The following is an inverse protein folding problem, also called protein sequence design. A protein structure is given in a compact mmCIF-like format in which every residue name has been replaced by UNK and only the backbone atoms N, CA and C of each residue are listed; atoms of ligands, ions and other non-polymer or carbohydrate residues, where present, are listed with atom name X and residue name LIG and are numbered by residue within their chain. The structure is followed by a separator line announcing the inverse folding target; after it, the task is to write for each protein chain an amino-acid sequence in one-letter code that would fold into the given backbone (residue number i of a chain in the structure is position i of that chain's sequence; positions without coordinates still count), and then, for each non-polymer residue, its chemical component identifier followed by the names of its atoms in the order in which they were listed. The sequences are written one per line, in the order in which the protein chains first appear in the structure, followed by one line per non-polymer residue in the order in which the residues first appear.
data_IF_496812507802
#
_entry.id   IF_496812507802
#
_cell.length_a   1.000
_cell.length_b   1.000
_cell.length_c   1.000
_cell.angle_alpha   90.00
_cell.angle_beta   90.00
_cell.angle_gamma   90.00
#
_symmetry.space_group_name_H-M   'P 1'
#
loop_
_entity.id
_entity.type
_entity.pdbx_description
1 polymer ?
#
# COMPACT_ATOMS: atom_id res chain seq x y z
N UNK A 1 40.89 47.82 -16.02
CA UNK A 1 39.37 47.39 -16.69
C UNK A 1 39.53 46.41 -15.31
N UNK A 2 38.53 46.54 -14.22
CA UNK A 2 38.16 45.47 -13.44
C UNK A 2 37.36 44.51 -13.30
N UNK A 3 37.36 43.52 -14.43
CA UNK A 3 35.91 42.43 -14.08
C UNK A 3 35.44 42.00 -12.80
N UNK A 4 34.79 42.66 -11.93
CA UNK A 4 33.76 42.56 -10.64
C UNK A 4 33.44 40.82 -10.79
N UNK A 5 33.83 39.86 -10.39
CA UNK A 5 33.11 38.59 -10.02
C UNK A 5 31.96 38.61 -8.94
N UNK A 6 31.01 39.11 -9.49
CA UNK A 6 29.58 38.71 -8.85
C UNK A 6 29.11 37.49 -7.84
N UNK A 7 29.78 36.76 -6.76
CA UNK A 7 30.17 35.47 -6.81
C UNK A 7 28.52 35.51 -5.52
N UNK A 8 27.62 34.97 -6.40
CA UNK A 8 26.08 34.77 -5.42
C UNK A 8 26.59 33.51 -4.35
N UNK A 9 26.65 34.27 -3.00
CA UNK A 9 26.50 33.38 -1.89
C UNK A 9 25.30 32.83 -2.11
N UNK A 10 24.85 31.87 -2.00
CA UNK A 10 23.96 30.64 -1.52
C UNK A 10 24.72 30.18 -0.34
N UNK A 11 23.79 30.60 1.18
CA UNK A 11 23.89 30.41 2.08
C UNK A 11 22.79 29.46 2.15
N UNK A 12 23.25 28.27 2.86
CA UNK A 12 22.35 27.28 3.38
C UNK A 12 21.24 27.52 4.24
N UNK A 13 20.92 28.36 4.43
CA UNK A 13 20.15 28.45 5.52
C UNK A 13 18.56 29.34 5.19
N UNK A 14 18.56 29.91 3.78
CA UNK A 14 17.80 30.19 2.67
C UNK A 14 16.77 29.67 2.67
N UNK A 15 17.16 28.17 2.69
CA UNK A 15 16.10 27.17 2.20
C UNK A 15 15.42 26.36 3.16
N UNK A 16 14.57 27.46 3.92
CA UNK A 16 13.87 25.99 4.87
C UNK A 16 12.71 25.90 3.96
N UNK A 17 12.88 24.97 3.16
CA UNK A 17 11.81 24.25 2.20
C UNK A 17 11.15 23.37 3.48
N UNK A 18 10.06 23.57 3.36
CA UNK A 18 8.51 23.08 4.19
C UNK A 18 8.22 22.14 3.53
N UNK A 19 8.87 20.75 3.61
CA UNK A 19 8.67 19.91 2.98
C UNK A 19 7.13 19.34 3.42
N UNK A 20 6.62 19.36 4.35
CA UNK A 20 5.44 19.58 5.16
C UNK A 20 4.13 20.52 3.82
N UNK A 21 4.72 21.49 3.94
CA UNK A 21 3.84 22.25 2.84
C UNK A 21 3.68 21.68 1.52
N UNK A 22 4.79 20.91 1.00
CA UNK A 22 4.73 20.66 -0.37
C UNK A 22 4.14 18.98 -0.11
N UNK A 23 3.68 18.41 0.73
CA UNK A 23 2.93 17.00 0.35
C UNK A 23 1.23 17.70 0.09
N UNK A 24 1.10 19.13 0.77
CA UNK A 24 -0.69 19.32 0.55
C UNK A 24 -0.84 19.35 -1.12
N UNK A 25 0.29 19.71 -2.12
CA UNK A 25 -0.72 19.50 -3.24
C UNK A 25 0.28 18.16 -4.10
N UNK A 26 0.18 17.43 -3.52
CA UNK A 26 0.04 15.53 -3.82
C UNK A 26 -1.01 15.43 -4.46
N UNK A 27 -1.48 14.74 -5.75
CA UNK A 27 -2.91 14.56 -6.36
C UNK A 27 -2.66 12.90 -6.32
N UNK A 28 -1.66 11.99 -6.42
CA UNK A 28 -2.07 10.64 -6.59
C UNK A 28 -0.65 10.16 -5.55
N UNK A 29 -1.04 9.43 -4.68
CA UNK A 29 -0.69 9.17 -3.30
C UNK A 29 -1.00 7.59 -2.92
N UNK A 30 -0.37 6.83 -3.10
CA UNK A 30 -0.53 5.63 -2.77
C UNK A 30 0.17 5.40 -0.80
N UNK A 31 -0.64 4.75 -0.41
CA UNK A 31 -0.71 4.32 1.00
C UNK A 31 -0.65 2.75 1.23
N UNK A 32 0.44 2.65 1.91
CA UNK A 32 1.08 0.92 2.74
C UNK A 32 0.97 0.97 3.83
N UNK A 33 0.03 -0.11 4.53
CA UNK A 33 -0.27 -0.55 5.91
C UNK A 33 0.32 -1.79 6.02
N UNK A 34 0.99 -2.39 6.99
CA UNK A 34 1.60 -3.57 7.45
C UNK A 34 0.63 -4.14 8.45
N UNK A 35 0.73 -5.47 8.25
CA UNK A 35 -0.24 -6.49 9.14
C UNK A 35 0.23 -6.35 10.53
N UNK A 36 1.24 -5.74 11.00
CA UNK A 36 1.45 -5.21 12.27
C UNK A 36 0.61 -4.37 12.99
N UNK A 37 -0.03 -3.01 12.18
CA UNK A 37 -0.31 -2.06 12.34
C UNK A 37 -2.10 -2.61 12.25
N UNK A 38 -2.37 -3.60 11.70
CA UNK A 38 -3.75 -3.86 11.54
C UNK A 38 -4.34 -5.06 12.33
N UNK A 39 -3.66 -5.66 13.19
CA UNK A 39 -3.52 -6.87 13.47
C UNK A 39 -3.58 -6.19 15.22
N UNK A 40 -4.25 -7.16 16.01
CA UNK A 40 -4.05 -7.18 17.74
C UNK A 40 -2.83 -8.47 17.64
N UNK A 41 -2.03 -8.32 18.12
CA UNK A 41 -0.53 -8.96 18.66
C UNK A 41 -1.12 -10.11 19.18
N UNK A 42 -2.06 -9.94 20.29
CA UNK A 42 -2.39 -10.79 21.24
C UNK A 42 -2.99 -11.68 20.63
N UNK A 43 -3.84 -11.73 19.87
CA UNK A 43 -5.19 -12.44 19.40
C UNK A 43 -5.23 -12.49 18.08
N UNK A 44 -4.42 -12.37 17.58
CA UNK A 44 -4.17 -12.22 15.82
C UNK A 44 -5.67 -11.85 14.94
N UNK A 45 -6.29 -10.90 15.73
CA UNK A 45 -7.31 -10.42 15.23
C UNK A 45 -7.82 -9.19 14.45
N UNK A 46 -8.72 -8.72 13.53
CA UNK A 46 -8.02 -7.41 13.10
C UNK A 46 -8.27 -6.23 14.06
N UNK A 47 -7.83 -5.36 14.06
CA UNK A 47 -8.01 -4.05 15.01
C UNK A 47 -8.90 -3.36 13.66
N UNK A 48 -9.98 -3.31 14.45
CA UNK A 48 -11.28 -2.48 13.78
C UNK A 48 -11.31 -0.92 13.71
N UNK A 49 -10.61 -0.11 14.82
CA UNK A 49 -10.40 1.41 15.36
C UNK A 49 -9.48 1.40 14.31
N UNK A 50 -8.16 0.41 13.77
CA UNK A 50 -7.24 1.39 13.15
C UNK A 50 -7.71 1.03 11.52
N UNK A 51 -8.07 -0.13 11.10
CA UNK A 51 -8.87 -0.02 10.34
C UNK A 51 -9.99 0.97 9.55
N UNK A 52 -10.87 1.70 10.65
CA UNK A 52 -11.77 2.47 10.51
C UNK A 52 -11.27 4.07 10.31
N UNK A 53 -10.21 4.18 11.14
CA UNK A 53 -8.87 5.41 10.95
C UNK A 53 -8.97 5.56 9.86
N UNK A 54 -8.10 4.32 8.96
CA UNK A 54 -7.29 4.92 7.79
C UNK A 54 -8.58 4.94 6.82
N UNK A 55 -9.62 3.71 6.76
CA UNK A 55 -10.58 4.09 5.63
C UNK A 55 -10.80 5.79 6.33
N UNK A 56 -11.16 6.39 6.87
CA UNK A 56 -11.88 7.50 6.95
C UNK A 56 -10.71 8.55 6.35
N UNK A 57 -9.52 8.42 6.48
CA UNK A 57 -8.53 9.56 6.36
C UNK A 57 -8.52 9.07 5.19
N UNK A 58 -8.37 7.85 4.42
CA UNK A 58 -8.24 7.69 2.82
C UNK A 58 -9.40 7.95 2.51
N UNK A 59 -10.90 7.88 2.94
CA UNK A 59 -12.01 8.82 2.22
C UNK A 59 -12.17 10.22 1.94
N UNK A 60 -10.90 10.82 2.85
CA UNK A 60 -11.26 11.95 3.09
C UNK A 60 -10.56 13.29 2.18
N UNK A 61 -9.49 11.85 2.01
CA UNK A 61 -8.21 12.71 0.55
C UNK A 61 -8.92 12.51 -0.80
N UNK A 62 -9.80 11.27 -0.56
CA UNK A 62 -10.73 11.10 -1.67
C UNK A 62 -11.36 11.97 -2.25
N UNK A 63 -12.15 12.76 -1.33
CA UNK A 63 -13.18 13.48 -1.03
C UNK A 63 -12.59 14.45 -1.40
N UNK A 64 -11.17 15.12 -1.00
CA UNK A 64 -10.70 16.42 -1.69
C UNK A 64 -10.23 16.44 -3.49
N UNK A 65 -10.22 15.41 -3.79
CA UNK A 65 -10.13 15.09 -5.59
C UNK A 65 -8.91 15.03 -5.85
N UNK A 66 -8.02 13.46 -4.44
CA UNK A 66 -7.13 12.84 -4.54
C UNK A 66 -7.06 11.75 -5.15
N UNK A 67 -5.98 11.04 -6.13
CA UNK A 67 -6.22 9.71 -6.32
C UNK A 67 -5.28 8.92 -5.17
N UNK A 68 -6.23 7.98 -4.63
CA UNK A 68 -5.80 7.27 -3.47
C UNK A 68 -6.06 5.86 -3.67
N UNK A 69 -4.73 5.46 -3.81
CA UNK A 69 -4.29 3.74 -3.49
C UNK A 69 -4.13 3.29 -2.26
N UNK A 70 -4.17 2.33 -1.53
CA UNK A 70 -4.31 1.31 -0.54
C UNK A 70 -3.30 0.04 -1.07
N UNK A 71 -2.61 -0.16 -0.58
CA UNK A 71 -1.47 -1.08 -0.13
C UNK A 71 -1.77 -2.05 1.40
N UNK A 72 -2.19 -3.16 1.18
CA UNK A 72 -2.49 -3.81 2.45
C UNK A 72 -1.61 -4.87 2.59
N UNK A 73 -1.99 -5.21 3.53
CA UNK A 73 -1.14 -6.86 4.35
C UNK A 73 -2.08 -7.66 4.95
N UNK A 74 -1.55 -8.45 5.53
CA UNK A 74 -2.38 -9.33 6.45
C UNK A 74 -3.24 -10.72 6.41
N UNK A 75 -3.76 -11.16 5.12
CA UNK A 75 -4.65 -12.41 4.04
C UNK A 75 -4.30 -12.73 5.00
N UNK A 76 -2.99 -13.51 5.21
CA UNK A 76 -2.80 -15.15 5.75
C UNK A 76 -2.77 -15.12 7.14
N UNK A 77 -2.96 -14.12 7.57
CA UNK A 77 -3.20 -13.89 9.60
C UNK A 77 -4.83 -14.18 9.37
N UNK A 78 -5.43 -12.97 8.78
CA UNK A 78 -6.65 -13.00 8.57
C UNK A 78 -7.50 -14.18 8.23
N UNK A 79 -6.48 -14.91 7.66
CA UNK A 79 -7.02 -16.61 7.33
C UNK A 79 -7.35 -17.61 8.15
N UNK A 80 -5.75 -17.26 8.63
CA UNK A 80 -5.29 -18.48 9.71
C UNK A 80 -6.54 -18.27 11.09
N UNK A 81 -7.07 -17.04 11.55
CA UNK A 81 -7.64 -16.55 12.93
C UNK A 81 -9.15 -17.09 11.81
N UNK A 82 -9.49 -16.70 10.55
CA UNK A 82 -10.69 -17.23 10.23
C UNK A 82 -10.97 -19.02 10.26
N UNK A 83 -10.19 -19.23 9.96
CA UNK A 83 -9.72 -20.66 10.06
C UNK A 83 -9.90 -21.33 11.52
N UNK A 84 -9.44 -21.08 12.63
CA UNK A 84 -8.87 -21.09 13.99
C UNK A 84 -8.06 -21.42 14.34
N UNK A 85 -6.95 -21.28 13.51
CA UNK A 85 -5.88 -21.21 13.64
C UNK A 85 -4.83 -20.40 14.77
N UNK A 86 -4.38 -21.20 15.82
CA UNK A 86 -3.52 -19.83 16.54
C UNK A 86 -2.40 -19.51 16.13
N UNK A 87 -1.97 -19.82 15.32
CA UNK A 87 -0.51 -19.09 14.98
C UNK A 87 -0.65 -19.09 13.10
N UNK A 88 0.16 -18.58 12.30
CA UNK A 88 0.78 -18.38 11.22
C UNK A 88 0.93 -19.37 10.89
N UNK A 89 0.58 -20.11 9.86
CA UNK A 89 0.80 -21.50 8.95
C UNK A 89 2.57 -21.37 8.46
N UNK A 90 3.43 -22.28 9.09
CA UNK A 90 4.96 -22.24 8.19
C UNK A 90 4.35 -22.66 6.60
N UNK A 91 4.09 -23.91 6.62
CA UNK A 91 3.56 -24.65 5.31
C UNK A 91 3.09 -23.65 4.25
N UNK A 92 3.97 -23.48 2.83
CA UNK A 92 3.05 -22.49 2.19
C UNK A 92 1.43 -22.90 1.57
N UNK A 93 1.28 -24.46 1.65
CA UNK A 93 -0.40 -25.22 1.24
C UNK A 93 -1.21 -24.10 2.23
N UNK A 94 -0.46 -24.29 3.26
CA UNK A 94 -1.97 -23.67 4.25
C UNK A 94 -1.45 -22.39 4.32
N UNK A 95 -0.55 -21.84 4.41
CA UNK A 95 -0.42 -20.03 4.08
C UNK A 95 -1.19 -19.77 2.38
N UNK A 96 -0.99 -20.28 1.67
CA UNK A 96 -1.95 -20.25 0.21
C UNK A 96 -3.29 -20.56 0.39
N UNK A 97 -3.97 -21.33 1.14
CA UNK A 97 -5.28 -21.53 1.60
C UNK A 97 -5.85 -20.61 2.97
N UNK A 98 -4.75 -20.25 3.67
CA UNK A 98 -5.28 -19.06 4.81
C UNK A 98 -5.63 -17.71 3.87
N UNK A 99 -3.93 -17.56 2.99
CA UNK A 99 -4.58 -16.33 2.05
C UNK A 99 -5.60 -16.01 1.39
N UNK A 100 -6.30 -17.57 0.72
CA UNK A 100 -7.52 -17.25 -0.06
C UNK A 100 -8.68 -16.86 0.50
N UNK A 101 -9.07 -17.93 1.90
CA UNK A 101 -10.01 -17.24 3.13
C UNK A 101 -9.50 -16.03 3.29
N UNK A 102 -8.45 -15.56 3.59
CA UNK A 102 -8.60 -14.24 4.58
C UNK A 102 -8.09 -13.45 4.02
N UNK A 103 -7.86 -13.10 2.04
CA UNK A 103 -8.18 -11.95 1.31
C UNK A 103 -9.85 -11.75 0.78
N UNK A 104 -10.68 -12.85 0.77
CA UNK A 104 -12.20 -12.50 0.37
C UNK A 104 -12.20 -11.64 2.09
N UNK A 105 -12.15 -12.08 2.79
CA UNK A 105 -12.74 -11.88 4.24
C UNK A 105 -11.86 -10.20 4.68
N UNK A 106 -11.00 -9.74 4.26
CA UNK A 106 -10.34 -8.84 4.18
C UNK A 106 -10.78 -7.61 3.62
N UNK A 107 -11.28 -8.48 2.34
CA UNK A 107 -11.80 -7.09 1.11
C UNK A 107 -13.27 -7.29 1.42
N UNK A 108 -13.84 -7.72 1.74
CA UNK A 108 -15.16 -7.76 2.37
C UNK A 108 -15.23 -6.43 3.49
N UNK A 109 -14.15 -6.58 4.46
CA UNK A 109 -13.86 -5.75 5.75
C UNK A 109 -13.52 -4.32 4.88
N UNK A 110 -13.00 -4.21 3.94
CA UNK A 110 -12.72 -2.48 3.62
C UNK A 110 -14.00 -2.08 2.80
N UNK A 111 -14.76 -3.02 1.87
CA UNK A 111 -15.44 -2.61 0.88
C UNK A 111 -16.61 -2.15 1.86
N UNK A 112 -16.71 -2.69 3.29
CA UNK A 112 -17.81 -2.22 4.15
C UNK A 112 -17.66 -0.99 4.83
N UNK A 113 -16.23 -1.06 4.95
CA UNK A 113 -15.85 0.39 6.08
C UNK A 113 -15.71 1.46 4.90
N UNK A 114 -15.00 1.50 3.80
CA UNK A 114 -15.57 2.35 2.49
C UNK A 114 -16.72 2.92 2.39
N UNK A 115 -17.75 1.70 2.05
CA UNK A 115 -19.14 2.32 1.90
C UNK A 115 -19.83 2.68 2.96
N UNK A 116 -19.56 2.74 4.16
CA UNK A 116 -20.11 4.12 5.23
C UNK A 116 -19.58 5.77 4.61
N UNK A 117 -18.30 5.75 4.00
CA UNK A 117 -18.15 7.07 3.33
C UNK A 117 -18.55 7.44 1.80
N UNK A 118 -19.61 6.24 1.19
CA UNK A 118 -20.05 6.35 -0.02
C UNK A 118 -18.54 6.62 -0.95
N UNK A 119 -17.47 5.37 -0.44
CA UNK A 119 -17.01 4.92 -1.63
C UNK A 119 -16.71 3.95 -2.17
N UNK A 120 -16.14 3.71 -3.05
CA UNK A 120 -16.15 2.19 -3.61
C UNK A 120 -14.57 1.68 -3.60
N UNK A 121 -14.72 0.65 -3.05
CA UNK A 121 -12.98 0.10 -3.10
C UNK A 121 -13.32 -1.07 -3.83
N UNK A 122 -12.06 -1.33 -5.19
CA UNK A 122 -11.69 -2.10 -5.88
C UNK A 122 -10.25 -3.41 -5.74
N UNK A 123 -10.65 -4.19 -5.70
CA UNK A 123 -9.72 -5.48 -5.21
C UNK A 123 -8.27 -5.57 -6.58
N UNK A 124 -7.73 -5.08 -6.21
CA UNK A 124 -6.29 -5.46 -7.06
C UNK A 124 -5.60 -6.59 -6.46
N UNK A 125 -5.34 -7.61 -6.85
CA UNK A 125 -4.41 -8.48 -6.23
C UNK A 125 -2.88 -8.94 -7.47
N UNK A 126 -1.58 -8.61 -6.85
CA UNK A 126 -0.45 -8.59 -7.49
C UNK A 126 0.63 -9.86 -7.26
N UNK A 127 0.99 -10.12 -8.70
CA UNK A 127 2.28 -11.38 -8.29
C UNK A 127 3.86 -10.05 -8.67
N UNK A 128 4.45 -10.65 -8.39
CA UNK A 128 5.80 -10.26 -8.77
C UNK A 128 5.69 -10.50 -10.62
N UNK A 129 5.59 -11.74 -11.16
CA UNK A 129 4.91 -11.97 -12.37
C UNK A 129 4.67 -11.07 -13.19
N UNK A 130 3.48 -10.33 -12.76
CA UNK A 130 2.64 -8.80 -13.19
C UNK A 130 3.71 -7.60 -13.45
N UNK A 131 4.47 -7.72 -13.20
CA UNK A 131 5.44 -6.96 -13.01
C UNK A 131 6.97 -6.73 -14.17
N UNK A 132 7.32 -8.10 -14.31
CA UNK A 132 8.24 -8.79 -15.22
C UNK A 132 7.32 -8.98 -16.45
N UNK A 133 6.50 -9.04 -16.49
CA UNK A 133 5.75 -9.49 -18.10
C UNK A 133 5.23 -7.89 -18.31
N UNK A 134 5.59 -7.24 -19.40
CA UNK A 134 5.12 -6.43 -20.06
C UNK A 134 3.97 -6.45 -20.64
N UNK A 135 3.16 -7.44 -20.93
CA UNK A 135 1.60 -7.80 -21.12
C UNK A 135 0.79 -7.44 -19.91
N UNK A 136 0.98 -8.12 -18.87
CA UNK A 136 0.62 -7.73 -17.69
C UNK A 136 0.94 -6.97 -16.70
N UNK A 137 1.90 -5.87 -16.68
CA UNK A 137 2.74 -5.21 -16.55
C UNK A 137 1.20 -3.57 -16.98
N UNK A 138 1.25 -3.67 -18.44
CA UNK A 138 0.46 -2.51 -19.10
C UNK A 138 -1.02 -2.86 -18.33
N UNK A 139 -1.66 -4.06 -18.74
CA UNK A 139 -2.89 -4.42 -17.87
C UNK A 139 -3.09 -3.97 -16.36
N UNK A 140 -2.14 -4.41 -15.91
CA UNK A 140 -2.10 -3.79 -14.57
C UNK A 140 -2.43 -2.13 -14.44
N UNK A 141 -1.40 -1.66 -15.22
CA UNK A 141 -1.76 0.10 -15.08
C UNK A 141 -3.22 0.61 -15.81
N UNK A 142 -3.39 -0.46 -17.26
CA UNK A 142 -4.64 0.16 -17.40
C UNK A 142 -6.19 -0.05 -16.31
N UNK A 143 -5.73 -0.81 -15.67
CA UNK A 143 -6.43 -1.32 -14.62
C UNK A 143 -6.71 -0.58 -13.16
N UNK A 144 -5.68 0.04 -13.33
CA UNK A 144 -5.41 1.39 -11.98
C UNK A 144 -5.79 2.28 -12.50
N UNK A 145 -5.45 2.98 -13.84
CA UNK A 145 -5.98 4.40 -14.20
C UNK A 145 -7.77 4.57 -14.24
N UNK A 146 -8.13 3.00 -15.11
CA UNK A 146 -9.53 3.27 -15.22
C UNK A 146 -10.46 3.08 -13.87
N UNK A 147 -9.73 2.35 -13.01
CA UNK A 147 -10.43 2.60 -11.33
C UNK A 147 -10.28 3.85 -10.93
N UNK A 148 -9.29 4.73 -11.28
CA UNK A 148 -9.06 6.26 -10.46
C UNK A 148 -9.62 7.01 -11.66
N UNK A 149 -9.95 6.73 -12.49
CA UNK A 149 -11.05 7.96 -13.45
C UNK A 149 -12.23 7.25 -13.06
N UNK A 150 -12.95 6.31 -12.55
CA UNK A 150 -14.34 5.92 -12.02
C UNK A 150 -14.16 6.56 -10.91
N UNK A 151 -13.51 6.93 -9.85
CA UNK A 151 -13.38 7.43 -8.62
C UNK A 151 -13.62 6.35 -7.70
N UNK A 152 -13.12 5.18 -8.15
CA UNK A 152 -12.73 4.12 -7.14
C UNK A 152 -11.11 3.86 -6.00
N UNK A 153 -11.26 3.42 -5.37
CA UNK A 153 -10.34 3.64 -4.48
C UNK A 153 -9.46 1.85 -4.54
N UNK A 154 -8.41 1.57 -5.45
CA UNK A 154 -7.85 0.38 -5.21
C UNK A 154 -7.27 -0.23 -3.91
N UNK A 155 -7.77 -1.35 -3.64
CA UNK A 155 -7.23 -2.00 -2.55
C UNK A 155 -6.07 -3.05 -2.54
N UNK A 156 -4.82 -3.25 -2.87
CA UNK A 156 -3.81 -3.86 -3.02
C UNK A 156 -3.08 -4.92 -2.25
N UNK A 157 -2.86 -5.81 -2.99
CA UNK A 157 -2.06 -6.95 -1.87
C UNK A 157 -1.41 -7.57 -2.96
N UNK A 158 -0.67 -8.50 -2.45
CA UNK A 158 -0.01 -9.69 -2.68
C UNK A 158 -1.04 -11.15 -3.41
N UNK A 159 -0.61 -11.34 -4.32
CA UNK A 159 -1.86 -12.70 -4.63
C UNK A 159 -1.06 -13.99 -3.90
N UNK A 160 -0.97 -14.52 -2.55
CA UNK A 160 -0.13 -15.27 -2.11
C UNK A 160 -0.74 -16.26 -2.46
N UNK A 161 -2.02 -16.51 -2.64
CA UNK A 161 -2.77 -17.50 -2.55
C UNK A 161 -2.56 -18.59 -4.13
N UNK A 162 -1.89 -17.87 -4.88
CA UNK A 162 -0.82 -18.83 -6.21
C UNK A 162 0.95 -18.94 -5.72
N UNK A 163 1.18 -18.25 -4.97
CA UNK A 163 2.85 -18.16 -4.84
C UNK A 163 3.17 -19.46 -4.91
N UNK A 164 4.26 -19.59 -5.54
CA UNK A 164 5.20 -20.95 -5.51
C UNK A 164 6.42 -20.73 -4.31
N UNK A 165 6.78 -22.39 -4.21
CA UNK A 165 7.98 -22.13 -3.32
C UNK A 165 9.36 -21.69 -3.81
N UNK A 166 9.77 -22.15 -5.58
CA UNK A 166 10.78 -21.93 -5.99
C UNK A 166 10.91 -20.56 -6.51
N UNK A 167 9.75 -19.47 -6.38
CA UNK A 167 9.34 -18.24 -6.81
C UNK A 167 9.35 -17.47 -5.39
N UNK A 168 9.09 -18.09 -4.07
CA UNK A 168 9.09 -17.47 -2.42
C UNK A 168 10.24 -16.95 -2.24
N UNK A 169 11.27 -17.05 -3.12
CA UNK A 169 12.83 -16.44 -2.77
C UNK A 169 13.26 -15.17 -4.32
N UNK A 170 12.68 -15.75 -5.47
CA UNK A 170 12.72 -14.98 -6.61
C UNK A 170 11.16 -14.02 -7.11
N UNK A 171 10.17 -14.23 -7.02
CA UNK A 171 9.05 -13.93 -7.25
C UNK A 171 7.85 -12.85 -6.30
N UNK A 172 8.21 -13.45 -5.03
CA UNK A 172 7.72 -12.56 -3.74
C UNK A 172 8.39 -11.16 -4.13
N UNK A 173 7.80 -9.85 -3.68
CA UNK A 173 8.12 -8.76 -3.77
C UNK A 173 8.95 -8.49 -2.37
N UNK A 174 8.96 -9.46 -1.27
CA UNK A 174 9.46 -10.09 0.04
C UNK A 174 8.90 -9.13 0.78
N UNK A 175 8.53 -8.15 0.80
CA UNK A 175 7.54 -7.36 1.92
C UNK A 175 6.13 -6.36 0.94
N UNK A 176 5.52 -5.96 1.34
CA UNK A 176 4.38 -4.89 0.99
C UNK A 176 4.93 -3.27 0.63
N UNK A 177 5.87 -3.34 1.27
CA UNK A 177 6.82 -1.80 0.91
C UNK A 177 7.57 -1.80 -0.40
N UNK A 178 8.17 -3.02 -1.02
CA UNK A 178 8.57 -2.79 -2.32
C UNK A 178 7.67 -3.47 -2.99
N UNK A 179 6.22 -3.75 -3.04
CA UNK A 179 5.21 -4.04 -3.75
C UNK A 179 4.57 -2.47 -3.68
N UNK A 180 4.56 -1.87 -2.85
CA UNK A 180 3.84 -0.50 -2.91
C UNK A 180 4.61 0.55 -3.50
N UNK A 181 5.97 0.51 -3.44
CA UNK A 181 6.98 1.17 -4.26
C UNK A 181 6.53 0.82 -5.66
N UNK A 182 7.03 -0.05 -5.94
CA UNK A 182 6.52 -0.80 -7.80
C UNK A 182 5.01 -0.38 -8.16
N UNK A 183 4.17 -0.37 -7.06
CA UNK A 183 2.71 0.28 -7.74
C UNK A 183 3.14 2.00 -8.01
N UNK A 184 3.44 2.29 -6.95
CA UNK A 184 3.62 3.87 -7.01
C UNK A 184 4.58 4.11 -8.22
N UNK A 185 5.52 3.42 -8.93
CA UNK A 185 5.95 3.31 -10.23
C UNK A 185 5.45 3.55 -11.16
N UNK A 186 4.77 2.54 -10.75
CA UNK A 186 3.89 1.96 -12.15
C UNK A 186 2.66 3.03 -12.55
N UNK A 187 2.07 3.91 -11.89
CA UNK A 187 1.02 4.51 -11.40
C UNK A 187 1.24 6.28 -12.05
N UNK A 188 3.02 6.47 -11.45
CA UNK A 188 3.20 8.25 -11.67
C UNK A 188 2.32 8.67 -10.16
N UNK A 189 2.64 7.77 -8.90
CA UNK A 189 2.21 8.38 -8.03
C UNK A 189 3.24 9.60 -7.35
N UNK A 190 2.50 10.94 -6.73
CA UNK A 190 3.36 11.95 -6.60
C UNK A 190 4.14 12.06 -4.78
N UNK A 191 3.18 10.74 -4.13
CA UNK A 191 3.38 10.32 -3.06
C UNK A 191 3.09 8.77 -2.73
N UNK A 192 4.25 8.10 -1.76
CA UNK A 192 4.18 7.17 -1.45
C UNK A 192 4.28 7.49 0.57
N UNK A 193 3.22 6.51 1.28
CA UNK A 193 3.12 6.79 2.45
C UNK A 193 3.59 5.44 2.76
N UNK A 194 4.02 5.42 3.45
CA UNK A 194 4.77 3.98 4.27
C UNK A 194 4.18 4.18 5.96
N UNK A 195 3.21 3.36 6.39
CA UNK A 195 2.67 3.51 7.74
C UNK A 195 3.43 1.99 8.78
N UNK A 196 4.34 2.36 9.06
CA UNK A 196 5.39 1.48 9.94
C UNK A 196 5.09 1.19 11.78
N UNK A 197 4.93 0.51 12.19
CA UNK A 197 5.57 0.48 13.12
C UNK A 197 6.62 1.58 14.61
N UNK A 198 7.40 1.72 13.26
CA UNK A 198 8.98 2.01 13.47
C UNK A 198 8.91 3.42 13.54
N UNK A 199 9.62 4.43 14.29
CA UNK A 199 9.71 5.60 14.82
C UNK A 199 9.97 6.55 13.37
N UNK A 200 10.60 5.67 12.66
CA UNK A 200 11.43 6.44 10.94
C UNK A 200 12.46 5.47 10.70
N UNK A 201 12.77 6.17 9.93
CA UNK A 201 14.78 6.32 9.50
C UNK A 201 15.70 6.91 9.93
N UNK A 202 16.60 6.19 10.68
CA UNK A 202 17.85 6.54 11.30
C UNK A 202 18.57 6.55 10.46
N UNK A 203 19.87 7.77 10.69
CA UNK A 203 21.17 7.42 10.04
C UNK A 203 22.02 7.68 11.06
N UNK A 204 22.89 6.37 11.24
CA UNK A 204 23.88 5.75 11.80
C UNK A 204 25.02 7.29 12.77
#
# INVERSE_FOLDING_TARGET
MLCRETAIKYTWRDITMNYREMLKDKKRIVVKVGSSSLIHKETNKLNLRKLEVLVRELSDLHNQGKDVVLVTSGAVAVGASALGLHEKPAELKKKQACSAVGQAKLMMIYQKLFAEYNQVAAQILMTKNTMVNNLNRHNARNTFEELLNVGAIPVVNENDSISSYELEKLESFGDNDTLSAVIAGLIGADLLILLSDIDGLFTD
#
